data_IF_452380107407
#
_entry.id   IF_452380107407
#
_cell.length_a   1.000
_cell.length_b   1.000
_cell.length_c   1.000
_cell.angle_alpha   90.00
_cell.angle_beta   90.00
_cell.angle_gamma   90.00
#
_symmetry.space_group_name_H-M   'P 1'
#
loop_
_entity.id
_entity.type
_entity.pdbx_description
1 polymer ?
#
# COMPACT_ATOMS: atom_id res chain seq x y z
N UNK A 1 19.68 -13.50 25.10
CA UNK A 1 20.31 -12.70 23.75
C UNK A 1 18.34 -12.16 23.69
N UNK A 2 18.11 -10.61 23.98
CA UNK A 2 16.72 -10.47 23.93
C UNK A 2 16.68 -10.05 22.15
N UNK A 3 15.88 -11.00 21.45
CA UNK A 3 15.18 -10.95 20.32
C UNK A 3 14.72 -9.47 19.94
N UNK A 4 15.04 -9.17 19.63
CA UNK A 4 14.83 -7.49 18.97
C UNK A 4 13.81 -7.31 17.88
N UNK A 5 12.42 -7.85 18.41
CA UNK A 5 11.22 -8.26 17.48
C UNK A 5 11.37 -7.31 16.47
N UNK A 6 11.30 -7.45 14.84
CA UNK A 6 11.50 -6.47 14.01
C UNK A 6 9.94 -5.35 14.44
N UNK A 7 10.07 -4.24 14.37
CA UNK A 7 9.24 -3.17 14.84
C UNK A 7 8.10 -3.12 13.10
N UNK A 8 7.24 -3.43 13.23
CA UNK A 8 6.38 -3.88 12.24
C UNK A 8 5.86 -1.97 11.60
N UNK A 9 5.77 -1.69 10.77
CA UNK A 9 5.58 -0.31 10.10
C UNK A 9 4.09 -0.33 10.34
N UNK A 10 3.40 -1.14 9.89
CA UNK A 10 2.02 -1.32 9.53
C UNK A 10 0.78 -1.60 10.99
N UNK A 11 1.86 -1.69 11.61
CA UNK A 11 0.62 -1.80 13.31
C UNK A 11 0.73 -0.07 13.64
N UNK A 12 1.26 0.54 13.34
CA UNK A 12 0.98 1.70 13.72
C UNK A 12 0.10 2.82 13.24
N UNK A 13 -0.55 2.12 11.98
CA UNK A 13 -1.36 2.79 10.57
C UNK A 13 -2.49 2.25 11.22
N UNK A 14 -3.93 3.30 10.79
CA UNK A 14 -5.18 2.45 10.90
C UNK A 14 -4.90 1.78 9.69
N UNK A 15 -6.82 0.64 9.94
CA UNK A 15 -6.84 -1.04 9.29
C UNK A 15 -6.57 0.00 7.90
N UNK A 16 -7.53 0.94 7.42
CA UNK A 16 -7.90 1.35 5.98
C UNK A 16 -6.73 1.48 5.28
N UNK A 17 -5.47 2.02 5.89
CA UNK A 17 -3.90 1.99 5.13
C UNK A 17 -2.97 0.97 4.89
N UNK A 18 -3.85 -0.13 5.49
CA UNK A 18 -3.12 -1.71 5.50
C UNK A 18 -2.40 -2.29 4.22
N UNK A 19 -1.76 -2.84 3.66
CA UNK A 19 -1.12 -2.95 1.92
C UNK A 19 -2.76 -4.07 1.51
N UNK A 20 -3.18 -4.96 2.41
CA UNK A 20 -3.82 -5.06 1.75
C UNK A 20 -5.32 -4.55 1.40
N UNK A 21 -5.36 -3.44 2.34
CA UNK A 21 -6.89 -2.66 1.78
C UNK A 21 -6.43 -1.79 0.54
N UNK A 22 -5.00 -0.95 0.47
CA UNK A 22 -4.79 -0.30 -0.80
C UNK A 22 -4.81 -1.68 -1.71
N UNK A 23 -4.51 -2.90 -1.91
CA UNK A 23 -4.75 -3.55 -2.97
C UNK A 23 -5.89 -4.12 -3.45
N UNK A 24 -6.64 -4.44 -2.23
CA UNK A 24 -8.34 -4.66 -2.37
C UNK A 24 -9.22 -3.40 -3.36
N UNK A 25 -8.53 -1.95 -2.93
CA UNK A 25 -9.55 -0.76 -3.28
C UNK A 25 -8.33 -0.40 -4.68
N UNK A 26 -7.18 -1.06 -5.21
CA UNK A 26 -7.06 -0.90 -6.45
C UNK A 26 -7.70 -1.61 -7.33
N UNK A 27 -8.09 -3.15 -6.97
CA UNK A 27 -8.75 -4.29 -7.52
C UNK A 27 -9.55 -4.22 -8.12
N UNK A 28 -10.61 -3.35 -6.77
CA UNK A 28 -11.87 -2.91 -6.78
C UNK A 28 -12.51 -1.91 -7.92
N UNK A 29 -11.07 -0.80 -7.57
CA UNK A 29 -11.11 0.23 -8.81
C UNK A 29 -11.15 -0.26 -10.48
N UNK A 30 -10.04 -0.89 -10.42
CA UNK A 30 -9.92 -1.23 -11.96
C UNK A 30 -10.37 -2.81 -12.39
N UNK A 31 -11.32 -3.43 -11.37
CA UNK A 31 -12.10 -4.78 -12.03
C UNK A 31 -14.04 -3.61 -12.35
N UNK A 32 -13.94 -2.86 -11.46
CA UNK A 32 -15.07 -2.07 -11.40
C UNK A 32 -15.42 -0.89 -12.88
N UNK A 33 -14.14 -0.01 -13.08
CA UNK A 33 -13.97 0.17 -14.33
C UNK A 33 -13.95 -0.39 -15.33
N UNK A 34 -13.42 -1.48 -15.21
CA UNK A 34 -13.74 -2.71 -16.88
C UNK A 34 -15.04 -3.07 -16.55
N UNK A 35 -15.63 -3.67 -15.47
CA UNK A 35 -16.99 -4.08 -15.77
C UNK A 35 -18.22 -2.85 -16.37
N UNK A 36 -17.93 -1.77 -15.78
CA UNK A 36 -18.75 -1.16 -16.55
C UNK A 36 -18.44 -0.13 -17.74
N UNK A 37 -17.21 -0.26 -18.60
CA UNK A 37 -16.78 -0.02 -19.61
C UNK A 37 -16.96 -0.89 -20.68
N UNK A 38 -16.41 -1.80 -20.31
CA UNK A 38 -16.16 -2.93 -21.07
C UNK A 38 -14.93 -2.45 -21.92
N UNK A 39 -14.03 -0.87 -21.41
CA UNK A 39 -13.35 -1.12 -22.47
C UNK A 39 -11.76 -1.29 -22.35
N UNK A 40 -11.30 -2.24 -22.74
CA UNK A 40 -9.57 -2.61 -22.27
C UNK A 40 -8.99 -1.51 -22.06
N UNK A 41 -9.25 -0.45 -23.26
CA UNK A 41 -7.80 1.13 -23.04
C UNK A 41 -8.00 1.63 -22.14
N UNK A 42 -9.43 2.65 -21.39
CA UNK A 42 -10.01 2.65 -20.72
C UNK A 42 -8.94 2.12 -18.98
N UNK A 43 -9.40 0.88 -18.82
CA UNK A 43 -8.82 0.07 -17.65
C UNK A 43 -7.25 0.55 -17.50
N UNK A 44 -6.51 0.11 -18.48
CA UNK A 44 -5.13 0.07 -18.75
C UNK A 44 -4.98 1.58 -18.98
N UNK A 45 -5.49 2.69 -19.18
CA UNK A 45 -5.21 4.24 -18.51
C UNK A 45 -5.52 4.30 -17.38
N UNK A 46 -6.71 4.10 -16.55
CA UNK A 46 -6.59 3.72 -15.11
C UNK A 46 -5.93 3.04 -13.64
N UNK A 47 -5.57 1.92 -14.20
CA UNK A 47 -4.97 0.56 -13.83
C UNK A 47 -3.19 1.35 -13.78
N UNK A 48 -2.33 2.33 -14.60
CA UNK A 48 -1.05 3.12 -14.63
C UNK A 48 -1.22 3.90 -13.26
N UNK A 49 -2.06 4.94 -12.72
CA UNK A 49 -1.86 5.65 -11.63
C UNK A 49 -2.77 5.08 -10.67
N UNK A 50 -3.50 3.95 -10.40
CA UNK A 50 -3.73 3.00 -9.32
C UNK A 50 -2.38 2.06 -9.28
N UNK A 51 -1.78 1.56 -10.13
CA UNK A 51 -0.81 0.60 -9.73
C UNK A 51 0.75 1.68 -9.38
N UNK A 52 0.85 2.89 -10.35
CA UNK A 52 2.01 3.33 -9.31
C UNK A 52 1.42 3.71 -8.05
N UNK A 53 0.35 4.43 -7.47
CA UNK A 53 0.26 4.79 -6.40
C UNK A 53 0.30 3.51 -5.07
N UNK A 54 -0.80 2.43 -6.09
CA UNK A 54 -0.12 0.98 -4.86
C UNK A 54 1.06 0.46 -4.82
N UNK A 55 2.19 0.42 -5.53
CA UNK A 55 3.32 0.23 -5.40
C UNK A 55 4.36 1.01 -4.57
N UNK A 56 3.88 2.34 -4.92
CA UNK A 56 4.53 3.17 -3.50
C UNK A 56 4.09 2.88 -2.66
N UNK A 57 2.94 2.95 -1.82
CA UNK A 57 2.25 2.56 -0.24
C UNK A 57 3.01 0.86 0.01
N UNK A 58 3.06 -0.10 -1.05
CA UNK A 58 3.22 -1.33 -1.00
C UNK A 58 5.05 -1.64 -0.30
N UNK A 59 5.75 -1.16 -1.44
CA UNK A 59 6.72 -1.04 -1.23
C UNK A 59 8.03 -0.28 -1.05
N UNK A 60 7.52 1.37 -1.41
CA UNK A 60 8.70 1.93 -1.18
C UNK A 60 8.03 2.76 0.45
N UNK A 61 7.04 3.01 0.58
CA UNK A 61 6.64 3.46 1.86
C UNK A 61 7.23 2.38 3.12
N UNK A 62 7.03 1.11 3.53
CA UNK A 62 7.79 0.18 4.02
C UNK A 62 9.32 0.55 4.18
N UNK A 63 9.95 0.69 2.95
CA UNK A 63 11.28 1.04 2.96
C UNK A 63 11.80 2.36 3.59
N UNK A 64 11.02 3.32 3.45
CA UNK A 64 11.51 4.87 4.14
C UNK A 64 11.49 4.73 5.48
N UNK A 65 10.34 3.87 5.54
CA UNK A 65 10.20 4.07 7.29
C UNK A 65 10.83 3.39 8.22
N UNK A 66 11.72 1.87 7.17
CA UNK A 66 12.59 1.55 8.17
C UNK A 66 13.87 2.54 7.90
N UNK A 67 14.18 2.92 6.68
CA UNK A 67 15.59 3.99 6.64
C UNK A 67 15.42 5.33 7.48
N UNK A 68 14.06 5.82 8.26
CA UNK A 68 14.00 7.15 8.75
C UNK A 68 13.67 7.08 10.28
N UNK A 69 14.11 5.59 10.61
CA UNK A 69 14.09 5.22 12.22
C UNK A 69 13.15 5.67 12.80
N UNK A 70 12.19 6.41 12.55
CA UNK A 70 10.75 6.90 12.86
C UNK A 70 9.99 5.96 13.72
N UNK A 71 10.28 4.81 13.73
CA UNK A 71 9.94 3.52 14.29
C UNK A 71 10.56 3.31 15.90
N UNK A 72 11.62 4.16 15.73
CA UNK A 72 12.28 4.00 17.12
C UNK A 72 11.60 5.01 18.47
N UNK A 73 11.59 5.99 17.41
CA UNK A 73 10.93 7.35 18.59
C UNK A 73 9.23 6.79 18.33
N UNK A 74 8.58 5.89 18.42
CA UNK A 74 7.42 5.45 18.60
C UNK A 74 7.24 4.32 20.41
N UNK A 75 8.84 4.05 20.14
CA UNK A 75 8.91 3.01 20.86
C UNK A 75 9.13 3.51 22.34
N UNK A 76 9.46 5.23 21.98
CA UNK A 76 9.62 5.50 24.03
C UNK A 76 8.47 6.17 24.05
#
# INVERSE_FOLDING_TARGET
MSEQKPINPWNYKPWWCQPWSIVLTGVTLISGSWLLFKTIWLTVLVSIPIGTWMAFFVLFWPQLMIRSGILESYKE
#
